data_IF_890897405785
#
_entry.id   IF_890897405785
#
_cell.length_a   1.000
_cell.length_b   1.000
_cell.length_c   1.000
_cell.angle_alpha   90.00
_cell.angle_beta   90.00
_cell.angle_gamma   90.00
#
_symmetry.space_group_name_H-M   'P 1'
#
loop_
_entity.id
_entity.type
_entity.pdbx_description
1 polymer ?
#
# COMPACT_ATOMS: atom_id res chain seq x y z
N UNK A 1 -26.70 16.54 14.69
CA UNK A 1 -27.81 15.61 13.63
C UNK A 1 -29.14 16.13 13.49
N UNK A 2 -30.13 17.15 14.05
CA UNK A 2 -31.53 17.80 13.93
C UNK A 2 -31.46 18.96 12.95
N UNK A 3 -30.04 19.39 12.94
CA UNK A 3 -30.37 20.46 12.08
C UNK A 3 -29.58 20.08 10.44
N UNK A 4 -29.05 18.73 10.52
CA UNK A 4 -28.95 18.66 8.90
C UNK A 4 -30.13 17.73 8.73
N UNK A 5 -31.17 17.03 9.55
CA UNK A 5 -32.61 16.91 9.30
C UNK A 5 -33.24 18.10 8.70
N UNK A 6 -33.94 18.81 9.28
CA UNK A 6 -34.41 20.31 9.66
C UNK A 6 -33.69 20.94 8.13
N UNK A 7 -32.13 21.26 7.75
CA UNK A 7 -31.52 21.32 6.37
C UNK A 7 -32.19 20.79 5.00
N UNK A 8 -31.83 19.57 5.68
CA UNK A 8 -32.41 18.19 4.41
C UNK A 8 -33.84 18.73 4.02
N UNK A 9 -34.55 18.79 5.13
CA UNK A 9 -36.12 18.66 4.62
C UNK A 9 -36.47 20.18 3.85
N UNK A 10 -35.83 21.44 4.46
CA UNK A 10 -35.46 23.08 3.80
C UNK A 10 -35.35 22.47 2.50
N UNK A 11 -34.79 21.74 1.60
CA UNK A 11 -33.81 21.54 0.57
C UNK A 11 -34.97 20.94 -0.18
N UNK A 12 -35.52 19.57 0.23
CA UNK A 12 -36.21 19.34 -0.34
C UNK A 12 -37.82 19.30 -0.72
N UNK A 13 -37.82 20.58 0.25
CA UNK A 13 -39.05 21.62 -0.13
C UNK A 13 -38.96 22.44 -1.07
N UNK A 14 -37.57 22.98 -1.02
CA UNK A 14 -37.19 24.02 -2.29
C UNK A 14 -37.30 23.13 -3.45
N UNK A 15 -36.30 21.50 -3.60
CA UNK A 15 -36.40 20.75 -4.69
C UNK A 15 -38.11 20.56 -5.22
N UNK A 16 -38.95 20.33 -4.20
CA UNK A 16 -40.51 19.96 -4.55
C UNK A 16 -40.94 21.14 -5.18
N UNK A 17 -40.83 22.91 -4.85
CA UNK A 17 -41.05 23.90 -5.33
C UNK A 17 -40.88 24.25 -6.63
N UNK A 18 -39.05 23.96 -7.25
CA UNK A 18 -38.84 23.91 -8.13
C UNK A 18 -39.31 22.76 -9.19
N UNK A 19 -39.81 21.74 -8.66
CA UNK A 19 -39.74 20.58 -9.60
C UNK A 19 -41.82 21.28 -9.85
N UNK A 20 -42.65 21.57 -9.26
CA UNK A 20 -44.26 22.37 -9.60
C UNK A 20 -44.04 23.44 -10.81
N UNK A 21 -43.26 24.32 -10.41
CA UNK A 21 -42.80 25.34 -11.03
C UNK A 21 -42.43 24.96 -12.36
N UNK A 22 -41.75 23.88 -12.83
CA UNK A 22 -41.11 23.41 -14.17
C UNK A 22 -41.57 22.37 -14.80
N UNK A 23 -43.12 22.27 -13.96
CA UNK A 23 -44.01 20.87 -14.60
C UNK A 23 -44.53 21.06 -16.37
N UNK A 24 -44.14 22.32 -16.54
CA UNK A 24 -44.56 22.58 -17.95
C UNK A 24 -43.86 21.74 -18.56
N UNK A 25 -45.08 21.04 -19.46
CA UNK A 25 -44.37 19.81 -20.06
C UNK A 25 -43.67 20.71 -21.67
N UNK A 26 -42.60 20.21 -22.12
CA UNK A 26 -42.09 20.31 -23.50
C UNK A 26 -42.16 19.01 -24.29
N UNK A 27 -41.82 19.23 -25.53
CA UNK A 27 -41.67 18.07 -26.44
C UNK A 27 -40.45 17.41 -26.40
N UNK A 28 -40.12 16.65 -26.19
CA UNK A 28 -38.45 16.12 -25.85
C UNK A 28 -38.52 15.16 -27.29
N UNK A 29 -37.35 15.32 -28.36
CA UNK A 29 -37.32 14.30 -29.15
C UNK A 29 -35.82 14.53 -28.84
N UNK A 30 -36.03 12.58 -28.87
CA UNK A 30 -34.51 11.74 -28.53
C UNK A 30 -34.44 11.11 -29.76
N UNK A 31 -33.30 11.01 -30.89
CA UNK A 31 -33.30 10.63 -32.29
C UNK A 31 -34.70 10.62 -32.59
N UNK A 32 -35.02 9.08 -32.68
CA UNK A 32 -36.11 8.91 -33.14
C UNK A 32 -37.36 8.28 -32.08
N UNK A 33 -37.22 8.80 -30.85
CA UNK A 33 -38.26 9.02 -29.83
C UNK A 33 -38.74 10.45 -30.02
N UNK A 34 -40.52 10.33 -29.51
CA UNK A 34 -40.68 12.10 -29.05
C UNK A 34 -41.91 11.83 -28.39
N UNK A 35 -41.84 12.32 -26.98
CA UNK A 35 -42.47 12.58 -25.91
C UNK A 35 -42.55 13.90 -25.17
N UNK A 36 -43.84 13.80 -24.64
CA UNK A 36 -44.10 15.51 -23.44
C UNK A 36 -43.73 14.94 -22.29
N UNK A 37 -42.93 15.83 -21.78
CA UNK A 37 -42.09 15.52 -20.34
C UNK A 37 -41.82 16.99 -19.36
N UNK A 38 -41.56 16.71 -18.22
CA UNK A 38 -41.16 17.97 -17.67
C UNK A 38 -39.57 18.00 -18.17
N UNK A 39 -39.31 19.36 -18.39
CA UNK A 39 -37.88 19.59 -18.27
C UNK A 39 -37.10 18.89 -16.81
N UNK A 40 -37.60 18.95 -15.85
CA UNK A 40 -36.67 18.35 -14.53
C UNK A 40 -36.43 17.06 -14.82
N UNK A 41 -37.78 16.49 -15.25
CA UNK A 41 -37.56 15.27 -15.31
C UNK A 41 -36.30 14.63 -16.28
N UNK A 42 -36.40 15.35 -17.48
CA UNK A 42 -35.19 15.05 -18.42
C UNK A 42 -33.98 15.35 -17.86
N UNK A 43 -33.28 16.54 -17.00
CA UNK A 43 -32.52 16.98 -16.57
C UNK A 43 -32.00 16.55 -15.70
N UNK A 44 -33.06 15.93 -14.60
CA UNK A 44 -32.49 14.63 -13.80
C UNK A 44 -32.35 13.20 -14.35
N UNK A 45 -32.99 12.70 -15.20
CA UNK A 45 -32.10 11.35 -16.00
C UNK A 45 -31.24 11.81 -16.16
N UNK A 46 -30.95 12.78 -17.03
CA UNK A 46 -29.36 12.81 -17.83
C UNK A 46 -28.59 13.00 -16.70
N UNK A 47 -29.14 13.56 -15.59
CA UNK A 47 -28.14 13.66 -14.55
C UNK A 47 -27.41 12.42 -13.64
N UNK A 48 -28.58 11.51 -13.60
CA UNK A 48 -28.06 10.01 -13.22
C UNK A 48 -27.33 9.27 -14.24
N UNK A 49 -27.71 9.13 -15.55
CA UNK A 49 -27.41 8.80 -16.08
C UNK A 49 -25.64 8.92 -16.65
N UNK A 50 -25.27 10.59 -16.31
CA UNK A 50 -23.89 11.40 -15.68
C UNK A 50 -23.20 10.57 -14.69
N UNK A 51 -23.80 10.56 -13.55
CA UNK A 51 -23.78 10.04 -12.63
C UNK A 51 -23.03 8.75 -12.37
N UNK A 52 -23.86 7.62 -12.78
CA UNK A 52 -23.32 6.37 -13.77
C UNK A 52 -22.41 6.28 -14.61
N UNK A 53 -22.11 7.06 -15.77
CA UNK A 53 -21.79 6.70 -16.33
C UNK A 53 -19.74 7.23 -15.39
N UNK A 54 -20.01 7.90 -14.50
CA UNK A 54 -18.75 8.43 -14.18
C UNK A 54 -18.31 7.66 -13.14
N UNK A 55 -19.26 6.95 -11.59
CA UNK A 55 -19.23 6.08 -10.99
C UNK A 55 -18.84 4.71 -11.75
N UNK A 56 -19.18 3.91 -13.38
CA UNK A 56 -18.40 2.83 -14.20
C UNK A 56 -17.04 2.94 -14.25
N UNK A 57 -17.48 3.85 -14.63
CA UNK A 57 -15.48 4.90 -14.83
C UNK A 57 -14.11 4.89 -13.68
N UNK A 58 -15.01 5.24 -12.61
CA UNK A 58 -14.65 5.26 -11.53
C UNK A 58 -14.19 3.79 -11.03
N UNK A 59 -15.26 2.75 -11.00
CA UNK A 59 -14.79 1.55 -10.80
C UNK A 59 -13.91 1.10 -11.36
N UNK A 60 -14.05 0.67 -12.93
CA UNK A 60 -12.84 0.40 -13.46
C UNK A 60 -11.44 0.82 -12.60
N UNK A 61 -11.27 2.19 -12.62
CA UNK A 61 -9.98 2.97 -12.44
C UNK A 61 -9.70 2.35 -11.16
N UNK A 62 -10.27 2.04 -10.23
CA UNK A 62 -10.38 1.34 -8.94
C UNK A 62 -10.11 -0.10 -8.83
N UNK A 63 -10.48 -1.21 -9.72
CA UNK A 63 -10.27 -2.30 -9.96
C UNK A 63 -8.99 -2.30 -10.35
N UNK A 64 -8.20 -1.18 -11.39
CA UNK A 64 -7.01 -1.59 -11.69
C UNK A 64 -5.84 -0.60 -10.85
N UNK A 65 -6.09 0.22 -10.09
CA UNK A 65 -5.59 0.49 -8.85
C UNK A 65 -5.16 -0.89 -7.79
N UNK A 66 -6.10 -1.55 -7.62
CA UNK A 66 -6.52 -2.54 -6.67
C UNK A 66 -5.54 -3.86 -7.20
N UNK A 67 -5.55 -3.89 -8.30
CA UNK A 67 -4.46 -4.83 -9.47
C UNK A 67 -3.08 -4.74 -9.34
N UNK A 68 -2.74 -3.26 -9.02
CA UNK A 68 -1.32 -2.60 -8.74
C UNK A 68 -0.83 -2.67 -7.35
N UNK A 69 -1.62 -2.67 -6.58
CA UNK A 69 -1.74 -3.38 -4.97
C UNK A 69 -0.93 -4.18 -5.07
N UNK A 70 -1.89 -4.95 -5.18
CA UNK A 70 -1.22 -6.75 -5.14
C UNK A 70 -0.22 -7.28 -6.14
N UNK A 71 -0.06 -6.46 -7.35
CA UNK A 71 1.71 -6.91 -7.75
C UNK A 71 2.49 -6.29 -7.00
N UNK A 72 2.79 -5.20 -6.38
CA UNK A 72 3.49 -4.24 -5.69
C UNK A 72 3.60 -4.85 -4.30
N UNK A 73 2.65 -5.55 -3.37
CA UNK A 73 2.84 -6.30 -2.23
C UNK A 73 3.54 -7.84 -2.85
N UNK A 74 3.44 -8.46 -3.65
CA UNK A 74 3.82 -9.40 -4.33
C UNK A 74 5.34 -9.29 -4.59
N UNK A 75 5.79 -8.50 -4.74
CA UNK A 75 6.96 -7.61 -5.47
C UNK A 75 8.00 -7.67 -3.64
N UNK A 76 7.15 -6.73 -2.79
CA UNK A 76 7.80 -6.75 -1.30
C UNK A 76 8.05 -8.49 -1.14
N UNK A 77 7.12 -8.67 -0.62
CA UNK A 77 7.31 -10.20 -0.03
C UNK A 77 8.16 -10.80 -1.15
N UNK A 78 8.64 -10.92 -1.91
CA UNK A 78 9.77 -11.31 -2.81
C UNK A 78 11.07 -11.24 -2.90
N UNK A 79 10.90 -9.79 -2.98
CA UNK A 79 12.42 -9.13 -2.25
C UNK A 79 12.48 -9.27 -0.73
N UNK A 80 12.22 -9.54 0.09
CA UNK A 80 11.98 -9.41 1.15
C UNK A 80 12.32 -10.96 1.64
N UNK A 81 11.99 -12.38 0.55
CA UNK A 81 12.18 -13.63 0.73
C UNK A 81 13.80 -14.00 0.28
N UNK A 82 13.98 -12.88 -1.05
CA UNK A 82 15.17 -13.26 -1.40
C UNK A 82 16.40 -12.28 -0.36
N UNK A 83 16.38 -11.62 0.31
CA UNK A 83 16.75 -10.94 1.08
C UNK A 83 17.00 -11.82 2.45
N UNK A 84 15.87 -12.61 3.22
CA UNK A 84 15.91 -13.31 3.92
C UNK A 84 16.62 -14.97 3.18
N UNK A 85 16.73 -15.05 2.24
CA UNK A 85 17.79 -16.17 1.76
C UNK A 85 19.38 -16.02 1.23
N UNK A 86 19.43 -14.96 1.16
CA UNK A 86 21.33 -14.11 1.04
C UNK A 86 21.24 -14.37 2.58
N UNK A 87 20.91 -14.04 3.60
CA UNK A 87 21.08 -13.57 4.91
C UNK A 87 21.37 -14.56 6.16
N UNK A 88 21.43 -15.75 5.36
CA UNK A 88 21.59 -16.96 6.90
C UNK A 88 22.77 -17.41 6.88
N UNK A 89 24.35 -17.14 5.86
CA UNK A 89 24.63 -17.75 5.73
C UNK A 89 26.20 -16.90 6.08
N UNK A 90 26.31 -15.18 5.87
CA UNK A 90 27.22 -14.54 5.95
C UNK A 90 27.43 -14.36 7.76
N UNK A 91 26.56 -13.95 8.15
CA UNK A 91 27.18 -13.84 9.59
C UNK A 91 27.42 -14.84 10.60
N UNK A 92 26.79 -16.05 10.65
CA UNK A 92 27.25 -17.10 11.27
C UNK A 92 28.92 -17.90 11.50
N UNK A 93 29.17 -17.63 9.52
CA UNK A 93 30.46 -18.14 9.48
C UNK A 93 31.63 -17.44 9.32
N UNK A 94 31.16 -15.57 9.95
CA UNK A 94 32.04 -14.69 10.33
C UNK A 94 32.28 -14.93 11.63
N UNK A 95 31.14 -14.87 12.44
CA UNK A 95 31.53 -15.11 13.45
C UNK A 95 32.09 -16.38 13.80
N UNK A 96 32.09 -17.35 13.26
CA UNK A 96 33.08 -18.92 13.60
C UNK A 96 34.21 -18.58 13.60
N UNK A 97 34.58 -17.88 12.43
CA UNK A 97 35.89 -17.71 11.54
C UNK A 97 36.24 -16.58 12.61
N UNK A 98 35.78 -15.63 12.90
CA UNK A 98 36.66 -14.78 14.34
C UNK A 98 37.40 -15.64 15.11
N UNK A 99 36.04 -16.27 15.73
CA UNK A 99 36.48 -17.16 17.18
C UNK A 99 38.06 -18.45 17.11
N UNK A 100 37.95 -18.86 15.96
CA UNK A 100 38.60 -19.60 15.50
C UNK A 100 40.25 -19.20 14.86
N UNK A 101 39.68 -17.91 14.35
CA UNK A 101 41.13 -16.87 14.02
C UNK A 101 42.05 -16.50 15.48
N UNK A 102 40.90 -15.84 16.86
CA UNK A 102 41.55 -15.61 17.95
C UNK A 102 41.96 -16.85 18.92
N UNK A 103 40.84 -18.00 19.04
CA UNK A 103 41.71 -19.14 19.35
C UNK A 103 43.49 -19.97 19.35
N UNK A 104 43.05 -19.29 17.47
CA UNK A 104 44.94 -19.98 17.13
C UNK A 104 45.73 -19.36 17.19
N UNK A 105 45.57 -17.48 17.59
CA UNK A 105 46.93 -16.80 18.10
C UNK A 105 46.69 -16.92 19.25
N UNK A 106 45.79 -17.08 20.33
CA UNK A 106 45.89 -17.15 21.36
C UNK A 106 46.54 -18.45 21.83
N UNK A 107 46.62 -19.66 21.59
CA UNK A 107 47.25 -20.91 21.49
C UNK A 107 48.63 -20.76 21.25
N UNK A 108 48.80 -19.68 19.99
CA UNK A 108 50.19 -19.53 19.23
C UNK A 108 50.86 -18.90 20.59
N UNK A 109 50.46 -17.96 20.87
CA UNK A 109 50.71 -16.89 22.16
C UNK A 109 51.32 -17.77 23.13
N UNK A 110 50.34 -18.75 23.77
CA UNK A 110 50.39 -19.39 25.32
C UNK A 110 51.94 -20.39 24.83
N UNK A 111 51.70 -20.76 23.67
CA UNK A 111 53.25 -21.97 22.99
C UNK A 111 54.74 -21.01 23.33
N UNK A 112 54.45 -19.77 22.79
CA UNK A 112 55.73 -19.03 22.49
C UNK A 112 56.04 -18.74 24.07
N UNK A 113 54.62 -18.06 24.95
CA UNK A 113 55.19 -18.38 26.07
C UNK A 113 55.82 -19.34 27.13
N UNK A 114 55.68 -20.36 26.93
CA UNK A 114 55.93 -21.55 27.20
C UNK A 114 57.48 -21.98 27.09
N UNK A 115 57.55 -21.71 25.55
CA UNK A 115 58.42 -21.91 24.80
C UNK A 115 60.44 -21.05 25.60
N UNK A 116 59.75 -19.70 25.65
CA UNK A 116 60.36 -18.50 26.35
C UNK A 116 60.55 -18.53 27.60
N UNK A 117 59.71 -19.38 28.70
CA UNK A 117 59.76 -19.13 29.63
C UNK A 117 60.72 -20.44 30.20
N UNK A 118 60.59 -21.47 29.19
CA UNK A 118 61.76 -22.90 29.31
C UNK A 118 62.88 -22.43 28.87
N UNK A 119 63.48 -21.60 27.51
CA UNK A 119 64.81 -21.26 27.62
C UNK A 119 65.28 -20.48 29.01
N UNK A 120 64.47 -19.47 29.17
CA UNK A 120 65.04 -18.19 30.79
C UNK A 120 65.21 -19.24 31.84
N UNK A 121 64.64 -20.73 31.89
CA UNK A 121 65.15 -21.43 33.08
C UNK A 121 66.21 -22.43 32.76
N UNK A 122 66.41 -22.73 31.90
CA UNK A 122 67.83 -23.12 31.63
C UNK A 122 69.01 -21.92 31.06
N UNK A 123 68.71 -20.87 30.89
CA UNK A 123 69.85 -19.58 30.56
C UNK A 123 70.27 -19.53 32.09
N UNK A 124 69.56 -19.63 33.36
CA UNK A 124 69.62 -18.72 34.52
C UNK A 124 70.54 -19.95 35.42
N UNK A 125 70.73 -21.28 34.96
CA UNK A 125 71.35 -22.29 35.71
C UNK A 125 72.62 -22.24 35.58
N UNK A 126 73.46 -21.17 35.22
CA UNK A 126 75.13 -21.43 34.71
C UNK A 126 75.80 -19.60 35.57
#
# INVERSE_FOLDING_TARGET
MQLILVAAFVFALIVAIFAIQNAITVQVVLFTWQFETSLVVVIFGAAILGALSVGLFGLMQYIKLKLKLRKKEQKINKLEGELAELSPAEDDNKERGLIEEEESVENKAIEIKSEVRDEKEQENHY
#
